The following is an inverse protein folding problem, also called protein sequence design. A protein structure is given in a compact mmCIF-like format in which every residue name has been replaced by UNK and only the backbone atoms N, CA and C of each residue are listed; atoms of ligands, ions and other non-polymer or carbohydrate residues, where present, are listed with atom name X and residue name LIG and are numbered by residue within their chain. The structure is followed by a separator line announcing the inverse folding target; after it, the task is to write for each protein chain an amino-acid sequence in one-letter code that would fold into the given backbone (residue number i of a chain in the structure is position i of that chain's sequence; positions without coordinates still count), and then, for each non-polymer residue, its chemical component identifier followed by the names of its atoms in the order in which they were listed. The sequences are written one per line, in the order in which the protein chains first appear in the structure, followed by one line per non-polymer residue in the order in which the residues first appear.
data_IF_542559515308
#
_entry.id   IF_542559515308
#
_cell.length_a   1.000
_cell.length_b   1.000
_cell.length_c   1.000
_cell.angle_alpha   90.00
_cell.angle_beta   90.00
_cell.angle_gamma   90.00
#
_symmetry.space_group_name_H-M   'P 1'
#
loop_
_entity.id
_entity.type
_entity.pdbx_description
1 polymer ?
#
# COMPACT_ATOMS: atom_id res chain seq x y z
N UNK A 1 -37.18 -74.54 39.95
CA UNK A 1 -36.76 -75.36 41.38
C UNK A 1 -35.63 -75.19 42.45
N UNK A 2 -35.91 -75.19 43.56
CA UNK A 2 -34.84 -73.58 44.43
C UNK A 2 -32.97 -74.53 44.58
N UNK A 3 -31.93 -74.14 44.87
CA UNK A 3 -30.97 -73.86 45.47
C UNK A 3 -29.68 -74.64 45.11
N UNK A 4 -28.66 -74.25 45.87
CA UNK A 4 -27.59 -73.94 45.17
C UNK A 4 -26.34 -74.81 45.53
N UNK A 5 -24.80 -74.07 45.48
CA UNK A 5 -23.72 -74.30 45.28
C UNK A 5 -22.91 -73.33 44.89
N UNK A 6 -21.77 -73.62 46.21
CA UNK A 6 -21.09 -72.52 46.73
C UNK A 6 -19.46 -72.28 45.69
N UNK A 7 -19.42 -70.76 45.77
CA UNK A 7 -18.18 -70.07 45.75
C UNK A 7 -16.84 -71.03 45.47
N UNK A 8 -15.87 -70.34 44.46
CA UNK A 8 -14.56 -71.11 44.61
C UNK A 8 -14.05 -68.88 44.05
N UNK A 9 -13.65 -68.70 45.17
CA UNK A 9 -12.83 -66.97 44.83
C UNK A 9 -11.31 -66.98 44.83
N UNK A 10 -11.02 -66.46 43.36
CA UNK A 10 -10.05 -66.02 43.38
C UNK A 10 -9.63 -64.61 43.07
N UNK A 11 -9.48 -64.38 44.22
CA UNK A 11 -8.77 -62.69 44.41
C UNK A 11 -7.95 -63.00 43.02
N UNK A 12 -7.87 -61.42 42.29
CA UNK A 12 -6.70 -60.41 41.42
C UNK A 12 -6.91 -59.29 42.17
N UNK A 13 -6.31 -58.58 42.51
CA UNK A 13 -5.95 -57.32 43.08
C UNK A 13 -5.94 -56.32 42.08
N UNK A 14 -6.69 -55.31 42.35
CA UNK A 14 -7.47 -53.78 41.32
C UNK A 14 -5.97 -53.24 41.71
N UNK A 15 -5.38 -53.05 41.06
CA UNK A 15 -4.36 -51.82 40.34
C UNK A 15 -5.03 -51.03 39.25
N UNK A 16 -5.65 -49.78 39.26
CA UNK A 16 -5.27 -48.66 38.61
C UNK A 16 -5.74 -48.31 37.05
N UNK A 17 -7.70 -48.38 37.23
CA UNK A 17 -8.09 -48.11 36.17
C UNK A 17 -8.03 -46.20 36.74
N UNK A 18 -6.64 -45.36 36.05
CA UNK A 18 -7.12 -44.09 36.14
C UNK A 18 -5.89 -43.04 35.60
N UNK A 19 -5.91 -42.82 34.11
CA UNK A 19 -4.67 -41.92 33.61
C UNK A 19 -5.81 -41.84 32.23
N UNK A 20 -7.38 -41.50 31.59
CA UNK A 20 -7.47 -40.88 31.31
C UNK A 20 -8.21 -39.46 31.47
N UNK A 21 -7.43 -38.46 31.91
CA UNK A 21 -7.53 -37.13 31.47
C UNK A 21 -7.15 -36.14 30.69
N UNK A 22 -7.56 -35.41 29.69
CA UNK A 22 -7.31 -34.43 28.90
C UNK A 22 -6.95 -33.02 29.58
N UNK A 23 -5.77 -33.11 29.80
CA UNK A 23 -4.97 -32.14 30.46
C UNK A 23 -5.79 -30.84 29.89
N UNK A 24 -5.87 -29.51 30.50
CA UNK A 24 -6.60 -28.59 30.35
C UNK A 24 -6.08 -27.66 29.71
N UNK A 25 -6.11 -27.26 28.33
CA UNK A 25 -4.87 -26.49 27.44
C UNK A 25 -5.36 -25.09 28.29
N UNK A 26 -4.73 -24.52 29.44
CA UNK A 26 -4.91 -23.35 29.99
C UNK A 26 -3.11 -22.89 29.79
N UNK A 27 -3.28 -21.55 28.69
CA UNK A 27 -2.15 -20.92 28.89
C UNK A 27 -1.48 -21.10 27.49
N UNK A 28 -1.34 -21.81 26.29
CA UNK A 28 -0.37 -21.11 25.49
C UNK A 28 -0.97 -19.48 24.73
N UNK A 29 -0.91 -18.78 25.50
CA UNK A 29 -0.52 -17.33 24.87
C UNK A 29 0.00 -17.45 23.38
N UNK A 30 -0.58 -16.91 22.77
CA UNK A 30 0.22 -16.65 20.88
C UNK A 30 1.46 -16.24 21.74
N UNK A 31 2.73 -16.94 20.86
CA UNK A 31 3.62 -16.22 20.60
C UNK A 31 3.68 -14.81 19.62
N UNK A 32 3.42 -13.72 20.50
CA UNK A 32 3.27 -12.55 19.84
C UNK A 32 4.38 -12.35 19.54
N UNK A 33 4.70 -11.93 17.70
CA UNK A 33 6.29 -11.44 17.45
C UNK A 33 6.55 -10.26 18.72
N UNK A 34 7.93 -10.72 18.99
CA UNK A 34 8.81 -9.77 20.21
C UNK A 34 8.71 -8.08 19.40
N UNK A 35 7.70 -7.78 19.18
CA UNK A 35 7.79 -6.45 18.57
C UNK A 35 8.42 -5.56 19.22
N UNK A 36 10.19 -5.43 18.92
CA UNK A 36 11.27 -4.67 19.50
C UNK A 36 10.64 -3.04 19.41
N UNK A 37 10.13 -3.10 20.48
CA UNK A 37 10.27 -1.13 20.89
C UNK A 37 11.09 -0.23 21.28
N UNK A 38 11.20 -0.12 19.92
CA UNK A 38 13.10 0.67 20.02
C UNK A 38 12.31 1.95 20.96
N UNK A 39 12.55 1.91 22.58
CA UNK A 39 12.78 2.83 23.54
C UNK A 39 13.22 3.92 23.94
N UNK A 40 14.41 4.16 23.36
CA UNK A 40 15.87 4.83 23.07
C UNK A 40 15.74 6.34 22.94
N UNK A 41 14.83 6.69 21.76
CA UNK A 41 14.66 8.29 21.37
C UNK A 41 13.44 8.69 21.92
N UNK A 42 12.78 7.92 22.98
CA UNK A 42 11.16 9.22 23.36
C UNK A 42 11.77 10.16 24.24
N UNK A 43 11.13 11.14 23.93
CA UNK A 43 11.40 12.64 24.66
C UNK A 43 10.52 12.95 25.70
N UNK A 44 11.04 11.67 26.53
CA UNK A 44 10.49 11.24 27.93
C UNK A 44 12.43 11.98 28.11
N UNK A 45 13.21 11.61 27.54
CA UNK A 45 14.60 12.45 28.20
C UNK A 45 14.63 13.79 28.27
N UNK A 46 13.93 14.26 27.89
CA UNK A 46 13.88 16.07 27.71
C UNK A 46 12.49 16.24 29.29
N UNK A 47 11.30 15.34 29.22
CA UNK A 47 10.35 15.68 30.03
C UNK A 47 10.25 14.52 31.09
N UNK A 48 11.28 14.25 31.48
CA UNK A 48 11.52 12.52 32.69
C UNK A 48 12.97 12.06 32.68
N UNK A 49 13.99 12.55 32.73
CA UNK A 49 15.22 11.94 32.85
C UNK A 49 15.23 12.80 34.00
N UNK A 50 15.14 12.76 35.63
CA UNK A 50 15.39 13.14 36.72
C UNK A 50 16.05 11.86 37.76
N UNK A 51 15.41 10.36 37.36
CA UNK A 51 15.67 9.65 37.78
C UNK A 51 15.82 7.98 36.75
N UNK A 52 17.06 8.30 36.71
CA UNK A 52 18.12 7.37 35.79
C UNK A 52 19.83 6.89 36.45
N UNK A 53 20.18 6.47 37.73
CA UNK A 53 21.00 6.42 37.29
C UNK A 53 21.98 5.75 36.16
N UNK A 54 23.15 6.25 35.47
CA UNK A 54 23.60 6.19 33.92
C UNK A 54 24.41 5.04 34.96
N UNK A 55 24.37 3.64 34.35
CA UNK A 55 24.99 2.66 34.39
C UNK A 55 26.16 2.51 33.84
N UNK A 56 27.70 2.61 33.80
CA UNK A 56 28.41 2.44 32.91
C UNK A 56 28.67 1.03 32.32
N UNK A 57 27.27 0.79 30.90
CA UNK A 57 28.10 -0.25 30.28
C UNK A 57 29.48 0.22 29.68
N UNK A 58 30.00 -1.01 30.01
CA UNK A 58 31.02 -0.95 28.65
C UNK A 58 31.03 -1.85 27.49
N UNK A 59 30.18 -1.20 26.94
CA UNK A 59 29.49 -1.67 25.47
C UNK A 59 29.81 -0.53 24.55
N UNK A 60 31.00 -0.11 24.27
CA UNK A 60 31.30 0.86 23.06
C UNK A 60 30.89 0.86 22.09
N UNK A 61 29.65 -0.27 21.70
CA UNK A 61 29.11 -0.47 20.24
C UNK A 61 27.52 -0.26 20.91
N UNK A 62 27.26 0.34 21.58
CA UNK A 62 25.35 0.58 21.75
C UNK A 62 25.48 1.99 22.04
N UNK A 63 24.96 2.66 21.07
CA UNK A 63 23.70 3.56 20.75
C UNK A 63 24.00 5.07 21.17
N UNK A 64 24.86 5.05 22.17
CA UNK A 64 25.15 6.51 23.02
C UNK A 64 26.39 7.17 22.50
N UNK A 65 27.29 6.19 21.66
CA UNK A 65 28.74 6.47 21.40
C UNK A 65 28.25 6.37 19.56
N UNK A 66 27.44 6.60 18.99
CA UNK A 66 27.12 7.08 17.32
C UNK A 66 27.13 8.23 17.15
N UNK A 67 27.40 9.22 18.22
CA UNK A 67 27.07 11.09 17.72
C UNK A 67 29.16 10.96 17.17
N UNK A 68 29.76 9.82 17.79
CA UNK A 68 30.85 10.18 16.95
C UNK A 68 31.17 9.70 15.64
N UNK A 69 32.13 10.67 14.42
CA UNK A 69 31.84 10.15 13.25
C UNK A 69 32.81 8.95 13.10
N UNK A 70 34.18 8.79 13.96
CA UNK A 70 34.74 7.86 13.67
C UNK A 70 33.95 6.22 14.07
N UNK A 71 33.22 6.04 15.47
CA UNK A 71 32.23 5.18 15.93
C UNK A 71 31.31 4.73 14.93
N UNK A 72 30.78 5.69 14.17
CA UNK A 72 30.26 5.72 13.10
C UNK A 72 30.22 4.52 12.22
N UNK A 73 31.82 5.30 11.34
CA UNK A 73 32.17 4.73 10.46
C UNK A 73 32.49 3.27 10.48
N UNK A 74 33.00 2.61 12.02
CA UNK A 74 33.43 1.49 12.23
C UNK A 74 32.15 0.86 12.59
N UNK A 75 31.06 1.46 13.12
CA UNK A 75 29.62 0.41 12.93
C UNK A 75 28.90 0.46 11.62
N UNK A 76 29.54 1.33 10.73
CA UNK A 76 28.59 1.48 9.22
C UNK A 76 29.37 0.28 8.79
N UNK A 77 31.09 -0.19 8.66
CA UNK A 77 32.07 -0.91 8.11
C UNK A 77 31.26 -2.38 8.62
N UNK A 78 30.97 -2.59 10.17
CA UNK A 78 30.72 -3.42 10.47
C UNK A 78 29.27 -4.21 10.05
N UNK A 79 28.24 -3.27 9.90
CA UNK A 79 26.98 -3.89 8.93
C UNK A 79 27.45 -3.93 7.82
N UNK A 80 28.51 -3.47 6.67
CA UNK A 80 28.29 -3.60 5.38
C UNK A 80 28.82 -5.54 4.83
N UNK A 81 27.79 -5.74 4.37
CA UNK A 81 27.55 -7.64 4.11
C UNK A 81 28.96 -7.97 3.73
N UNK A 82 30.29 -8.55 3.84
CA UNK A 82 31.16 -8.82 3.41
C UNK A 82 31.18 -9.97 2.52
N UNK A 83 31.01 -9.21 1.15
CA UNK A 83 30.76 -9.96 -0.31
C UNK A 83 32.25 -10.86 -0.75
N UNK A 84 32.91 -11.24 0.21
CA UNK A 84 34.77 -11.66 -0.64
C UNK A 84 34.54 -12.98 -1.23
N UNK A 85 32.99 -13.29 -1.85
CA UNK A 85 33.03 -14.45 -2.21
C UNK A 85 31.97 -14.27 -3.68
N UNK A 86 31.75 -12.90 -3.54
CA UNK A 86 30.51 -12.79 -5.08
C UNK A 86 31.75 -12.01 -6.21
N UNK A 87 30.61 -12.49 -7.49
CA UNK A 87 32.04 -12.40 -8.37
C UNK A 87 31.47 -10.39 -8.59
N UNK A 88 30.45 -10.25 -8.26
CA UNK A 88 30.05 -8.83 -8.68
C UNK A 88 31.06 -7.91 -7.61
N UNK A 89 32.19 -8.37 -6.76
CA UNK A 89 32.49 -7.41 -6.18
C UNK A 89 33.74 -6.26 -6.55
N UNK A 90 34.29 -6.45 -7.60
CA UNK A 90 35.25 -5.31 -8.16
C UNK A 90 34.16 -4.76 -8.56
N UNK A 91 33.00 -4.63 -9.46
CA UNK A 91 32.11 -4.02 -10.01
C UNK A 91 31.49 -2.60 -8.79
N UNK A 92 31.14 -3.31 -7.59
CA UNK A 92 30.27 -2.90 -6.47
C UNK A 92 31.86 -1.26 -6.29
N UNK A 93 32.84 -2.06 -5.95
CA UNK A 93 33.73 -2.02 -5.48
C UNK A 93 34.24 -0.02 -5.88
N UNK A 94 33.92 -0.56 -7.69
CA UNK A 94 34.50 0.57 -8.68
C UNK A 94 33.36 1.80 -8.46
N UNK A 95 31.98 1.25 -8.54
CA UNK A 95 30.88 2.16 -8.28
C UNK A 95 31.06 2.97 -6.68
N UNK A 96 31.57 2.44 -5.94
CA UNK A 96 31.71 3.21 -4.75
C UNK A 96 33.03 4.08 -4.87
N UNK A 97 33.96 4.02 -5.53
CA UNK A 97 35.03 4.47 -5.43
C UNK A 97 34.83 5.71 -6.57
N UNK A 98 33.97 5.43 -7.56
CA UNK A 98 33.33 6.52 -8.45
C UNK A 98 32.18 7.70 -7.48
N UNK A 99 31.36 7.16 -6.73
CA UNK A 99 30.64 7.74 -6.03
C UNK A 99 31.39 8.72 -4.85
N UNK A 100 32.43 8.11 -4.47
CA UNK A 100 33.52 8.59 -3.60
C UNK A 100 34.25 9.47 -4.57
N UNK A 101 34.65 9.64 -5.14
CA UNK A 101 34.94 11.01 -6.23
C UNK A 101 34.15 11.85 -6.81
N UNK A 102 32.77 11.40 -7.01
CA UNK A 102 31.96 12.32 -7.40
C UNK A 102 31.18 13.44 -6.36
N UNK A 103 31.45 13.34 -5.24
CA UNK A 103 30.95 14.37 -4.44
C UNK A 103 29.62 14.16 -3.47
N UNK A 104 29.18 13.30 -4.02
CA UNK A 104 27.37 12.47 -3.37
C UNK A 104 27.45 11.55 -2.27
N UNK A 105 28.66 11.78 -1.17
CA UNK A 105 29.02 10.87 -0.07
C UNK A 105 27.45 10.59 0.64
N UNK A 106 26.55 11.61 0.83
CA UNK A 106 25.63 11.61 1.10
C UNK A 106 24.70 10.52 0.87
N UNK A 107 25.10 10.25 -1.01
CA UNK A 107 23.84 9.25 -1.18
C UNK A 107 24.76 8.10 -1.38
N UNK A 108 26.16 7.60 -1.25
CA UNK A 108 27.10 6.12 -1.06
C UNK A 108 26.49 5.81 0.51
N UNK A 109 26.58 7.10 1.19
CA UNK A 109 26.39 6.05 2.91
C UNK A 109 24.51 6.27 2.85
N UNK A 110 23.86 6.67 2.01
CA UNK A 110 22.29 6.10 2.28
C UNK A 110 22.30 4.70 1.00
N UNK A 111 23.45 4.55 -0.15
CA UNK A 111 22.95 2.88 -0.79
C UNK A 111 23.62 1.96 0.27
N UNK A 112 24.79 2.10 1.08
CA UNK A 112 25.33 1.16 2.26
C UNK A 112 24.08 0.78 3.15
N UNK A 113 23.24 1.89 3.19
CA UNK A 113 22.32 1.23 4.50
C UNK A 113 20.83 0.37 3.99
N UNK A 114 20.76 0.49 2.12
CA UNK A 114 20.22 0.26 1.91
C UNK A 114 20.54 -1.30 1.22
N UNK A 115 21.41 -1.98 2.43
CA UNK A 115 21.50 -3.73 1.58
C UNK A 115 20.76 -4.83 1.92
N UNK A 116 19.74 -5.02 1.22
CA UNK A 116 19.04 -6.18 1.33
C UNK A 116 19.12 -6.93 2.87
N UNK A 117 20.17 -6.94 3.87
CA UNK A 117 20.57 -7.50 5.00
C UNK A 117 20.10 -6.66 5.86
N UNK A 118 20.18 -5.34 5.61
CA UNK A 118 19.61 -4.20 6.69
C UNK A 118 18.21 -3.98 6.46
N UNK A 119 17.96 -4.05 5.10
CA UNK A 119 16.15 -3.66 4.78
C UNK A 119 15.55 -4.84 4.93
N UNK A 120 15.87 -6.19 5.41
CA UNK A 120 15.14 -7.18 5.41
C UNK A 120 14.40 -7.31 6.77
N UNK A 121 15.26 -6.53 7.78
CA UNK A 121 14.02 -6.62 9.15
C UNK A 121 12.86 -5.51 8.71
N UNK A 122 12.48 -4.81 8.23
CA UNK A 122 11.79 -3.52 7.62
C UNK A 122 10.87 -3.86 6.52
N UNK A 123 11.33 -4.84 5.48
CA UNK A 123 10.79 -4.85 4.57
C UNK A 123 9.97 -6.60 4.70
N UNK A 124 10.34 -7.02 5.22
CA UNK A 124 9.98 -8.79 5.90
C UNK A 124 10.29 -8.95 6.87
N UNK A 125 8.84 -8.66 8.20
CA UNK A 125 8.96 -8.33 9.58
C UNK A 125 8.83 -9.98 9.78
N UNK A 126 7.83 -10.88 8.76
CA UNK A 126 7.11 -11.75 9.59
C UNK A 126 7.51 -12.93 8.20
N UNK A 127 8.53 -14.07 7.39
CA UNK A 127 9.01 -14.61 6.53
C UNK A 127 8.18 -15.49 6.88
N UNK A 128 7.59 -16.29 7.95
CA UNK A 128 7.36 -17.53 7.83
C UNK A 128 5.25 -17.32 7.33
N UNK A 129 5.21 -16.60 7.41
CA UNK A 129 3.73 -16.28 6.72
C UNK A 129 3.92 -15.70 5.48
N UNK A 130 5.05 -15.08 4.99
CA UNK A 130 5.49 -14.64 3.44
C UNK A 130 5.39 -15.87 2.69
N UNK A 131 6.30 -17.01 3.17
CA UNK A 131 6.41 -18.56 2.77
C UNK A 131 4.98 -19.42 2.61
N UNK A 132 4.20 -19.26 3.51
CA UNK A 132 2.55 -20.17 3.25
C UNK A 132 2.37 -19.09 2.40
N UNK A 133 1.98 -17.61 2.31
CA UNK A 133 1.37 -16.89 1.10
C UNK A 133 2.52 -17.29 -0.06
N UNK A 134 3.32 -17.39 0.13
CA UNK A 134 3.90 -17.45 -1.87
C UNK A 134 3.48 -18.93 -1.64
N UNK A 135 3.90 -20.33 -1.00
CA UNK A 135 3.05 -21.51 -1.36
C UNK A 135 1.50 -21.65 -1.60
N UNK A 136 1.02 -20.78 -1.38
CA UNK A 136 -0.33 -20.63 -1.68
C UNK A 136 -0.69 -19.95 -3.06
N UNK A 137 -0.06 -19.20 -3.72
CA UNK A 137 -0.22 -18.47 -4.41
C UNK A 137 0.66 -19.18 -5.67
N UNK A 138 1.24 -19.98 -5.42
CA UNK A 138 2.06 -20.94 -6.10
C UNK A 138 1.41 -22.21 -6.66
N UNK A 139 0.24 -22.51 -5.68
CA UNK A 139 -0.46 -23.47 -6.22
C UNK A 139 -1.56 -23.04 -6.68
N UNK A 140 -1.73 -21.72 -6.57
CA UNK A 140 -3.16 -21.18 -7.12
C UNK A 140 -2.56 -21.22 -8.81
N UNK A 141 -1.28 -20.63 -8.99
CA UNK A 141 -0.67 -20.34 -10.39
C UNK A 141 -0.77 -21.58 -11.16
N UNK A 142 -0.38 -22.74 -10.36
CA UNK A 142 -0.46 -24.10 -11.04
C UNK A 142 -1.57 -24.32 -11.72
N UNK A 143 -2.63 -24.48 -10.27
CA UNK A 143 -4.28 -25.16 -10.38
C UNK A 143 -5.06 -24.04 -11.81
N UNK A 144 -4.57 -22.76 -12.43
CA UNK A 144 -4.64 -21.82 -13.45
C UNK A 144 -4.10 -22.06 -14.64
N UNK A 145 -2.70 -22.71 -14.52
CA UNK A 145 -2.06 -23.71 -15.85
C UNK A 145 -2.30 -22.31 -16.65
N UNK A 146 -1.46 -21.32 -16.05
CA UNK A 146 -1.28 -19.93 -17.18
C UNK A 146 -2.61 -18.78 -17.08
N UNK A 147 -3.51 -19.61 -17.30
CA UNK A 147 -4.79 -18.52 -17.27
C UNK A 147 -4.80 -17.14 -16.73
N UNK A 148 -4.62 -15.76 -17.08
CA UNK A 148 -4.60 -14.32 -16.60
C UNK A 148 -5.96 -14.16 -16.31
N UNK A 149 -6.67 -13.44 -15.00
CA UNK A 149 -7.79 -12.80 -14.95
C UNK A 149 -7.60 -11.40 -15.34
N UNK A 150 -8.71 -10.78 -16.07
CA UNK A 150 -8.89 -9.84 -16.38
C UNK A 150 -8.17 -8.44 -15.33
N UNK A 151 -8.52 -9.07 -14.13
CA UNK A 151 -7.89 -7.98 -13.22
C UNK A 151 -5.74 -8.21 -13.29
N UNK A 152 -5.24 -9.19 -13.33
CA UNK A 152 -4.31 -9.40 -13.39
C UNK A 152 -3.64 -9.40 -14.69
N UNK A 153 -3.60 -9.54 -15.41
CA UNK A 153 -3.49 -8.45 -16.85
C UNK A 153 -3.60 -7.06 -16.82
N UNK A 154 -5.00 -6.55 -16.20
CA UNK A 154 -4.42 -4.99 -16.21
C UNK A 154 -3.46 -4.29 -15.10
N UNK A 155 -3.10 -5.15 -13.71
CA UNK A 155 -2.51 -5.28 -12.94
C UNK A 155 -0.69 -5.39 -13.31
N UNK A 156 -0.48 -6.13 -14.67
CA UNK A 156 0.62 -6.19 -15.15
C UNK A 156 0.99 -5.32 -16.03
N UNK A 157 0.40 -4.93 -16.81
CA UNK A 157 0.39 -4.56 -17.96
C UNK A 157 0.22 -2.46 -17.79
N UNK A 158 -0.31 -2.14 -16.66
CA UNK A 158 -0.22 -0.87 -16.34
C UNK A 158 -0.35 -0.23 -15.12
N UNK A 159 0.04 0.92 -15.15
CA UNK A 159 0.83 1.75 -14.04
C UNK A 159 -0.42 2.55 -13.05
N UNK A 160 -0.86 2.24 -12.07
CA UNK A 160 -1.33 3.28 -11.17
C UNK A 160 -0.84 3.43 -9.88
N UNK A 161 -1.28 4.35 -9.15
CA UNK A 161 -0.92 5.11 -8.05
C UNK A 161 -2.06 5.57 -7.51
N UNK A 162 -2.13 5.30 -6.41
CA UNK A 162 -2.69 5.23 -5.17
C UNK A 162 -2.43 6.75 -4.20
N UNK A 163 -2.87 7.72 -4.31
CA UNK A 163 -1.98 9.00 -3.52
C UNK A 163 -3.30 9.25 -2.09
N UNK A 164 -2.47 8.97 -0.75
CA UNK A 164 -4.16 10.09 0.25
C UNK A 164 -3.41 11.00 0.70
N UNK A 165 -4.70 12.05 0.76
CA UNK A 165 -3.81 13.04 1.40
C UNK A 165 -3.91 12.95 2.96
N UNK A 166 -3.43 14.12 3.51
CA UNK A 166 -3.67 14.27 5.29
C UNK A 166 -5.18 14.87 5.75
N UNK A 167 -5.27 14.20 7.14
CA UNK A 167 -7.00 14.85 7.54
C UNK A 167 -6.81 16.47 7.06
N UNK A 168 -8.20 16.66 6.46
CA UNK A 168 -8.60 18.71 5.75
C UNK A 168 -9.67 18.80 6.68
N UNK A 169 -9.74 19.81 7.07
CA UNK A 169 -10.37 20.80 8.52
C UNK A 169 -12.03 21.29 7.10
N UNK A 170 -12.59 19.87 6.83
CA UNK A 170 -13.78 20.38 6.66
C UNK A 170 -14.49 18.54 6.12
N UNK A 171 -15.99 19.10 5.84
CA UNK A 171 -16.79 18.00 5.57
C UNK A 171 -17.42 17.09 4.40
N UNK A 172 -17.36 15.93 4.64
CA UNK A 172 -17.20 14.88 3.51
C UNK A 172 -18.16 15.51 2.19
N UNK A 173 -19.21 15.97 2.86
CA UNK A 173 -20.35 17.14 2.02
C UNK A 173 -20.10 17.83 1.25
N UNK A 174 -18.68 18.70 1.71
CA UNK A 174 -18.67 20.13 1.33
C UNK A 174 -16.69 19.41 0.23
N UNK A 175 -16.37 18.36 0.61
CA UNK A 175 -15.28 18.48 -0.16
C UNK A 175 -15.78 17.35 -1.40
N UNK A 176 -16.43 16.51 -1.22
CA UNK A 176 -17.16 15.39 -2.46
C UNK A 176 -17.50 16.41 -3.64
N UNK A 177 -18.16 17.24 -3.40
CA UNK A 177 -18.16 18.44 -4.71
C UNK A 177 -17.02 19.00 -5.51
N UNK A 178 -15.79 19.20 -4.91
CA UNK A 178 -14.20 19.41 -5.66
C UNK A 178 -13.96 17.93 -6.22
N UNK A 179 -14.18 16.73 -5.08
CA UNK A 179 -13.74 15.25 -5.92
C UNK A 179 -14.27 15.24 -7.28
N UNK A 180 -15.55 15.67 -7.28
CA UNK A 180 -16.97 15.02 -8.03
C UNK A 180 -15.87 15.88 -9.43
N UNK A 181 -15.80 17.45 -9.17
CA UNK A 181 -15.18 18.40 -10.05
C UNK A 181 -14.20 18.13 -10.95
N UNK A 182 -13.24 17.16 -10.51
CA UNK A 182 -11.87 16.60 -10.85
C UNK A 182 -11.86 15.70 -11.15
N UNK A 183 -12.55 14.69 -11.12
CA UNK A 183 -12.99 13.33 -11.79
C UNK A 183 -12.81 13.27 -13.02
N UNK A 184 -12.49 12.30 -13.70
CA UNK A 184 -12.44 12.29 -15.43
C UNK A 184 -11.19 13.34 -15.85
N UNK A 185 -11.15 14.38 -15.52
CA UNK A 185 -10.21 15.39 -16.11
C UNK A 185 -8.69 15.13 -16.08
N UNK A 186 -8.10 16.04 -17.30
CA UNK A 186 -6.62 15.72 -17.40
C UNK A 186 -6.21 16.58 -15.96
N UNK A 187 -4.68 15.59 -15.27
CA UNK A 187 -4.27 16.73 -13.84
C UNK A 187 -4.04 18.11 -14.04
N UNK A 188 -3.42 18.39 -15.07
CA UNK A 188 -3.44 19.95 -15.58
C UNK A 188 -4.46 20.50 -15.48
N UNK A 189 -5.44 19.97 -16.12
CA UNK A 189 -6.65 20.79 -16.26
C UNK A 189 -7.66 20.86 -14.54
N UNK A 190 -7.42 19.39 -14.03
CA UNK A 190 -7.87 19.52 -12.42
C UNK A 190 -6.92 20.52 -11.41
N UNK A 191 -5.32 20.74 -12.00
CA UNK A 191 -5.32 21.62 -11.28
C UNK A 191 -4.85 23.16 -11.13
N UNK A 192 -5.62 23.31 -12.89
CA UNK A 192 -6.54 24.62 -12.88
C UNK A 192 -7.41 25.19 -12.57
N UNK A 193 -8.73 23.94 -12.75
CA UNK A 193 -9.73 23.90 -12.25
C UNK A 193 -9.62 24.52 -10.30
N UNK A 194 -8.30 23.87 -9.63
CA UNK A 194 -8.62 24.28 -8.84
C UNK A 194 -7.91 25.71 -8.20
N UNK A 195 -7.26 25.85 -8.94
CA UNK A 195 -6.61 27.36 -8.63
C UNK A 195 -7.19 28.78 -8.98
N UNK A 196 -8.29 28.56 -10.05
CA UNK A 196 -9.38 29.37 -9.83
C UNK A 196 -10.97 29.26 -9.73
N UNK A 197 -10.87 27.97 -8.19
CA UNK A 197 -12.09 27.66 -7.86
C UNK A 197 -11.96 28.51 -6.18
N UNK A 198 -13.44 29.26 -6.21
CA UNK A 198 -13.86 29.80 -4.98
C UNK A 198 -13.33 29.22 -3.51
N UNK A 199 -13.21 27.80 -3.83
CA UNK A 199 -13.70 27.09 -2.35
C UNK A 199 -12.13 27.05 -1.79
N UNK A 200 -12.49 27.39 -0.38
CA UNK A 200 -11.18 27.32 0.65
C UNK A 200 -10.39 26.20 0.49
N UNK A 201 -11.01 24.80 0.62
CA UNK A 201 -10.52 23.88 0.08
C UNK A 201 -9.80 23.38 -0.77
N UNK A 202 -10.35 24.49 -1.93
CA UNK A 202 -9.57 23.72 -3.88
C UNK A 202 -8.08 24.30 -3.39
N UNK A 203 -7.60 25.40 -2.57
CA UNK A 203 -5.78 25.48 -2.51
C UNK A 203 -5.15 24.14 -1.65
N UNK A 204 -5.60 23.43 -1.19
CA UNK A 204 -5.46 22.05 -0.27
C UNK A 204 -5.20 21.29 -1.56
N UNK A 205 -6.54 20.88 -2.19
CA UNK A 205 -6.53 20.12 -3.24
C UNK A 205 -5.70 20.07 -4.43
N UNK A 206 -5.35 21.39 -4.70
CA UNK A 206 -4.13 21.48 -5.95
C UNK A 206 -2.88 21.01 -5.02
N UNK A 207 -2.69 21.33 -3.78
CA UNK A 207 -1.22 20.95 -3.50
C UNK A 207 -1.14 19.12 -3.47
N UNK A 208 -2.24 18.82 -2.86
CA UNK A 208 -2.25 17.16 -3.39
C UNK A 208 -2.39 16.50 -4.30
N UNK A 209 -3.02 17.44 -5.40
CA UNK A 209 -2.58 16.59 -6.93
C UNK A 209 -1.60 17.22 -7.54
N UNK A 210 -0.42 18.25 -7.13
CA UNK A 210 1.23 18.28 -7.11
C UNK A 210 1.83 16.90 -6.57
N UNK A 211 1.72 17.11 -5.50
CA UNK A 211 2.17 16.08 -4.45
C UNK A 211 1.96 14.77 -5.22
N UNK A 212 0.57 14.15 -5.94
CA UNK A 212 0.27 13.07 -6.31
C UNK A 212 1.33 13.05 -7.67
N UNK A 213 1.56 14.09 -8.64
CA UNK A 213 1.88 13.78 -9.61
C UNK A 213 3.81 13.91 -9.33
N UNK A 214 4.04 14.46 -8.68
CA UNK A 214 5.54 14.08 -8.57
C UNK A 214 5.87 12.86 -7.45
N UNK A 215 5.15 12.08 -6.50
CA UNK A 215 4.92 10.90 -6.57
C UNK A 215 4.98 9.84 -7.27
N UNK A 216 3.81 10.03 -8.40
CA UNK A 216 3.63 9.59 -9.24
C UNK A 216 4.54 9.28 -10.58
N UNK A 217 5.65 10.45 -10.81
CA UNK A 217 6.77 9.75 -11.75
C UNK A 217 7.66 9.92 -11.24
N UNK A 218 8.04 10.09 -9.45
CA UNK A 218 9.29 9.11 -8.81
C UNK A 218 9.21 7.72 -8.46
N UNK A 219 8.03 7.35 -7.94
CA UNK A 219 7.72 5.95 -7.95
C UNK A 219 7.08 4.92 -8.89
N UNK A 220 6.38 5.55 -10.23
CA UNK A 220 5.88 4.53 -10.58
C UNK A 220 6.44 4.90 -12.12
N UNK A 221 7.05 6.05 -12.25
CA UNK A 221 7.66 6.37 -14.25
C UNK A 221 6.09 6.51 -14.44
N UNK A 222 5.51 7.41 -14.07
CA UNK A 222 4.22 7.23 -15.22
C UNK A 222 4.12 8.90 -15.60
N UNK A 223 3.66 9.49 -16.17
CA UNK A 223 3.89 11.71 -16.98
C UNK A 223 4.82 11.90 -17.64
N UNK A 224 6.11 10.84 -18.03
CA UNK A 224 6.93 11.32 -18.83
C UNK A 224 6.57 11.50 -19.74
N UNK A 225 6.13 12.56 -20.33
CA UNK A 225 5.84 12.83 -21.70
C UNK A 225 7.17 12.92 -22.17
N UNK A 226 7.30 11.82 -23.27
CA UNK A 226 8.85 11.97 -24.65
C UNK A 226 7.71 13.24 -25.60
N UNK A 227 8.93 14.12 -26.22
CA UNK A 227 8.67 15.05 -26.85
C UNK A 227 7.80 14.68 -28.29
N UNK A 228 6.80 15.40 -28.59
CA UNK A 228 5.94 14.95 -29.46
C UNK A 228 6.17 14.75 -30.89
N UNK A 229 7.77 14.41 -30.68
CA UNK A 229 8.41 13.89 -32.12
C UNK A 229 8.58 12.65 -31.66
N UNK A 230 9.06 11.51 -32.07
CA UNK A 230 9.11 10.46 -31.63
C UNK A 230 10.74 10.07 -31.87
N UNK A 231 11.60 9.54 -31.61
CA UNK A 231 13.10 8.81 -32.16
C UNK A 231 13.11 8.80 -33.64
N UNK A 232 11.98 8.38 -34.27
CA UNK A 232 11.81 8.35 -35.74
C UNK A 232 11.37 9.68 -36.38
N UNK A 233 11.22 10.69 -35.92
CA UNK A 233 10.66 11.60 -36.23
C UNK A 233 9.16 12.08 -36.54
N UNK A 234 8.40 11.00 -36.35
CA UNK A 234 7.20 10.98 -36.46
C UNK A 234 6.17 11.47 -35.52
N UNK A 235 5.38 12.02 -36.02
CA UNK A 235 4.51 12.55 -35.02
C UNK A 235 3.72 11.36 -34.33
N UNK A 236 3.30 11.92 -33.09
CA UNK A 236 2.49 10.89 -32.52
C UNK A 236 0.81 11.08 -32.84
N UNK A 237 -0.17 9.84 -33.18
CA UNK A 237 -1.35 10.02 -33.29
C UNK A 237 -2.12 10.30 -32.09
N UNK A 238 -2.77 11.22 -31.81
CA UNK A 238 -3.67 11.46 -31.34
C UNK A 238 -4.97 10.70 -31.37
N UNK A 239 -5.45 10.12 -30.05
CA UNK A 239 -6.25 9.09 -29.38
C UNK A 239 -7.61 10.05 -29.87
N UNK A 240 -8.75 9.46 -30.42
CA UNK A 240 -10.29 10.28 -29.93
C UNK A 240 -10.89 8.71 -28.91
N UNK A 241 -11.25 9.22 -28.16
CA UNK A 241 -11.88 8.04 -27.13
C UNK A 241 -13.00 8.96 -26.46
N UNK A 242 -14.34 7.73 -26.40
CA UNK A 242 -15.08 8.79 -25.98
C UNK A 242 -15.42 8.17 -24.17
N UNK A 243 -15.65 8.86 -23.09
CA UNK A 243 -15.83 9.01 -22.02
C UNK A 243 -16.76 7.92 -22.18
N UNK A 244 -17.17 7.55 -20.54
CA UNK A 244 -18.70 6.62 -20.16
C UNK A 244 -19.39 7.02 -19.88
N UNK A 245 -19.22 9.05 -19.53
CA UNK A 245 -20.02 9.98 -19.38
C UNK A 245 -20.46 10.75 -20.90
N UNK A 246 -19.80 9.69 -22.08
CA UNK A 246 -20.15 10.01 -23.51
C UNK A 246 -19.08 11.19 -23.98
N UNK A 247 -18.36 11.60 -23.09
CA UNK A 247 -17.73 12.77 -23.54
C UNK A 247 -16.60 12.35 -24.52
N UNK A 248 -16.39 12.98 -25.52
CA UNK A 248 -15.35 12.50 -26.93
C UNK A 248 -14.13 13.73 -26.24
N UNK A 249 -12.82 13.14 -25.73
CA UNK A 249 -11.94 13.64 -25.59
C UNK A 249 -10.43 12.98 -26.62
N UNK A 250 -9.73 14.23 -27.17
CA UNK A 250 -8.80 14.19 -27.94
C UNK A 250 -7.83 14.18 -27.14
N UNK A 251 -6.70 13.03 -26.73
CA UNK A 251 -5.75 12.83 -25.86
C UNK A 251 -4.44 12.52 -27.15
N UNK A 252 -3.34 13.87 -26.84
CA UNK A 252 -2.47 13.95 -27.39
C UNK A 252 -1.09 12.90 -27.01
N UNK A 253 -1.25 12.62 -26.17
CA UNK A 253 -0.37 11.31 -25.05
C UNK A 253 -0.89 10.71 -24.62
N UNK A 254 -0.50 9.10 -24.70
CA UNK A 254 -0.99 8.15 -24.17
C UNK A 254 -0.26 7.96 -22.74
N UNK A 255 0.53 8.73 -22.39
CA UNK A 255 1.43 8.64 -21.29
C UNK A 255 0.73 10.18 -20.19
N UNK A 256 0.35 10.56 -20.62
CA UNK A 256 0.15 12.11 -19.89
C UNK A 256 -0.75 11.46 -18.84
N UNK A 257 -1.11 12.36 -17.76
CA UNK A 257 -2.03 11.92 -16.45
C UNK A 257 -3.06 12.78 -16.27
N UNK A 258 -3.77 11.76 -15.72
CA UNK A 258 -5.58 12.13 -15.34
C UNK A 258 -6.13 11.59 -14.16
N UNK A 259 -7.11 12.17 -13.74
CA UNK A 259 -7.48 11.68 -12.43
C UNK A 259 -9.14 10.77 -12.45
N UNK A 260 -8.01 9.72 -12.44
CA UNK A 260 -9.30 8.11 -13.28
C UNK A 260 -10.43 8.36 -12.09
N UNK A 261 -10.15 8.10 -10.74
CA UNK A 261 -11.37 8.21 -9.41
C UNK A 261 -10.48 9.23 -8.40
N UNK A 262 -11.93 9.69 -7.98
CA UNK A 262 -11.69 11.06 -6.80
C UNK A 262 -13.04 11.19 -5.87
N UNK A 263 -12.40 10.03 -4.46
CA UNK A 263 -13.75 10.18 -3.69
C UNK A 263 -13.05 10.33 -1.79
N UNK A 264 -13.66 10.75 -1.17
CA UNK A 264 -13.71 11.15 -0.03
C UNK A 264 -14.42 10.23 1.41
N UNK A 265 -13.98 10.56 1.90
CA UNK A 265 -13.75 9.51 3.32
C UNK A 265 -13.76 10.61 4.65
N UNK A 266 -14.37 9.77 5.19
CA UNK A 266 -14.82 10.30 7.04
C UNK A 266 -13.44 9.64 7.30
N UNK A 267 -12.80 11.41 8.13
CA UNK A 267 -11.54 11.28 9.06
C UNK A 267 -11.87 11.18 10.36
N UNK A 268 -11.24 11.31 11.44
CA UNK A 268 -11.62 11.43 13.21
C UNK A 268 -12.09 12.63 13.23
N UNK A 269 -13.19 12.73 14.17
CA UNK A 269 -13.70 14.39 14.75
C UNK A 269 -12.53 14.90 14.97
N UNK A 270 -12.36 16.40 14.77
CA UNK A 270 -11.54 17.39 15.28
C UNK A 270 -11.59 17.67 16.77
N UNK A 271 -13.13 18.09 16.99
CA UNK A 271 -13.72 18.77 17.89
C UNK A 271 -15.06 18.23 18.56
N UNK A 272 -15.27 18.25 19.29
CA UNK A 272 -16.83 18.42 19.94
C UNK A 272 -17.32 19.56 20.90
N UNK A 273 -18.09 20.57 20.30
CA UNK A 273 -18.42 20.72 21.15
C UNK A 273 -20.24 20.68 21.97
N UNK A 274 -20.29 21.88 23.31
CA UNK A 274 -21.69 21.55 23.15
C UNK A 274 -22.10 23.14 22.96
N UNK A 275 -23.18 22.57 21.97
CA UNK A 275 -24.19 23.59 21.59
C UNK A 275 -25.81 24.03 21.85
N UNK A 276 -25.43 25.22 23.47
CA UNK A 276 -26.47 25.24 23.96
C UNK A 276 -27.35 26.13 23.51
N UNK A 277 -28.91 25.66 23.99
CA UNK A 277 -29.97 25.76 22.99
C UNK A 277 -30.82 26.49 24.62
N UNK A 278 -31.91 27.10 23.64
CA UNK A 278 -33.56 27.84 24.82
C UNK A 278 -33.48 26.74 25.29
N UNK A 279 -34.38 26.92 26.83
CA UNK A 279 -35.17 25.61 27.49
C UNK A 279 -34.12 24.69 27.90
N UNK A 280 -33.05 24.73 28.06
CA UNK A 280 -31.98 24.03 29.24
C UNK A 280 -31.34 22.26 28.11
N UNK A 281 -32.02 22.89 26.82
CA UNK A 281 -31.48 21.87 25.87
C UNK A 281 -30.00 22.10 25.18
N UNK A 282 -29.47 20.60 24.87
CA UNK A 282 -27.86 21.19 24.49
C UNK A 282 -27.92 20.14 23.53
N UNK A 283 -27.31 20.57 22.43
CA UNK A 283 -26.87 19.46 21.24
C UNK A 283 -25.12 19.09 21.15
N UNK A 284 -24.28 18.31 20.94
CA UNK A 284 -23.10 18.30 20.04
C UNK A 284 -23.05 18.28 18.83
N UNK A 285 -22.28 19.90 18.75
CA UNK A 285 -21.50 20.17 17.67
C UNK A 285 -20.16 19.69 17.06
N UNK A 286 -20.12 18.72 16.19
CA UNK A 286 -18.65 18.06 16.15
C UNK A 286 -18.20 18.63 15.03
N UNK A 287 -16.76 18.91 15.17
CA UNK A 287 -16.46 19.42 14.12
C UNK A 287 -15.57 18.11 13.28
N UNK A 288 -15.88 18.36 11.56
CA UNK A 288 -15.25 17.04 10.94
C UNK A 288 -13.96 17.58 10.70
N UNK A 289 -13.31 16.04 10.82
CA UNK A 289 -11.57 16.01 9.75
C UNK A 289 -12.31 15.11 8.67
N UNK A 290 -11.70 15.29 7.54
CA UNK A 290 -11.85 14.52 6.44
C UNK A 290 -10.66 13.93 5.87
N UNK A 291 -10.99 12.52 5.27
CA UNK A 291 -9.66 12.06 4.43
C UNK A 291 -10.57 11.91 3.49
N UNK A 292 -9.01 11.93 2.01
CA UNK A 292 -9.38 11.37 1.03
C UNK A 292 -9.67 12.37 -0.11
N UNK A 293 -8.64 12.51 -0.79
CA UNK A 293 -8.53 12.57 -2.50
C UNK A 293 -7.64 11.43 -2.86
N UNK A 294 -8.79 10.49 -3.11
CA UNK A 294 -7.50 9.17 -3.63
C UNK A 294 -7.66 9.42 -5.20
N UNK A 295 -6.68 9.85 -5.64
CA UNK A 295 -5.93 10.05 -7.20
C UNK A 295 -5.87 8.81 -7.63
N UNK A 296 -6.45 8.08 -8.89
CA UNK A 296 -6.41 6.86 -9.24
C UNK A 296 -5.70 7.28 -11.16
N UNK A 297 -4.92 6.91 -11.23
CA UNK A 297 -4.07 7.50 -12.28
C UNK A 297 -4.03 6.16 -13.21
N UNK A 298 -4.33 6.34 -14.35
CA UNK A 298 -4.02 4.96 -15.59
C UNK A 298 -4.48 5.32 -17.00
N UNK A 299 -3.62 5.56 -18.00
CA UNK A 299 -3.62 5.88 -19.04
C UNK A 299 -4.49 5.21 -20.49
N UNK A 300 -3.81 3.67 -19.79
CA UNK A 300 -4.31 2.58 -21.48
C UNK A 300 -5.65 2.34 -20.76
N UNK A 301 -6.04 2.15 -20.00
CA UNK A 301 -7.80 1.71 -19.26
C UNK A 301 -8.69 2.73 -20.81
N UNK A 302 -8.47 3.58 -20.69
CA UNK A 302 -9.52 4.42 -21.29
C UNK A 302 -9.51 3.97 -22.90
N UNK A 303 -8.37 3.40 -23.21
CA UNK A 303 -8.86 2.58 -24.61
C UNK A 303 -9.38 1.63 -24.85
N UNK A 304 -8.91 0.42 -23.47
CA UNK A 304 -9.41 -1.12 -23.94
C UNK A 304 -10.78 -0.95 -23.66
N UNK A 305 -11.24 -0.22 -22.18
CA UNK A 305 -12.53 0.37 -21.85
C UNK A 305 -13.19 0.78 -23.08
N UNK A 306 -13.44 1.24 -24.06
CA UNK A 306 -13.91 1.80 -25.03
C UNK A 306 -14.17 0.71 -25.85
N UNK A 307 -13.06 0.21 -26.31
CA UNK A 307 -13.61 -0.87 -26.98
C UNK A 307 -13.93 -2.15 -26.68
N UNK A 308 -13.93 -1.89 -25.40
CA UNK A 308 -15.08 -3.51 -24.77
C UNK A 308 -16.63 -2.77 -24.61
N UNK A 309 -17.07 -1.69 -24.85
CA UNK A 309 -17.90 -1.16 -24.77
C UNK A 309 -18.47 -1.18 -26.55
N UNK A 310 -17.59 -0.62 -27.22
CA UNK A 310 -18.11 -0.58 -28.57
C UNK A 310 -18.72 -2.22 -28.78
N UNK A 311 -17.28 -2.94 -28.89
CA UNK A 311 -17.58 -4.34 -29.30
C UNK A 311 -18.92 -5.34 -28.44
N UNK A 312 -19.00 -4.45 -27.26
CA UNK A 312 -20.21 -5.03 -25.97
C UNK A 312 -21.75 -4.80 -27.01
N UNK A 313 -21.71 -3.51 -27.08
CA UNK A 313 -23.18 -2.62 -27.62
C UNK A 313 -23.05 -3.50 -29.39
N UNK A 314 -22.05 -4.06 -30.41
CA UNK A 314 -22.51 -4.64 -31.45
C UNK A 314 -22.48 -6.00 -31.08
N UNK A 315 -21.74 -6.55 -30.02
CA UNK A 315 -22.77 -7.94 -29.52
C UNK A 315 -24.25 -8.24 -29.18
N UNK A 316 -24.86 -7.14 -28.85
CA UNK A 316 -26.30 -7.08 -28.55
C UNK A 316 -27.14 -7.09 -29.57
N UNK A 317 -26.77 -6.26 -30.56
CA UNK A 317 -27.51 -6.07 -32.15
C UNK A 317 -27.33 -8.15 -32.49
N UNK A 318 -26.41 -8.54 -32.33
CA UNK A 318 -26.62 -9.95 -33.06
C UNK A 318 -27.41 -10.96 -32.33
N UNK A 319 -27.41 -10.55 -31.46
CA UNK A 319 -28.29 -11.92 -30.25
C UNK A 319 -29.81 -11.46 -30.80
N UNK A 320 -30.20 -10.48 -30.80
CA UNK A 320 -32.00 -10.47 -31.09
C UNK A 320 -31.63 -10.06 -32.75
N UNK A 321 -31.26 -9.96 -33.65
CA UNK A 321 -31.50 -10.99 -35.05
C UNK A 321 -31.86 -12.30 -34.93
N UNK A 322 -31.40 -13.61 -34.72
CA UNK A 322 -30.92 -14.36 -34.92
C UNK A 322 -32.80 -15.36 -33.84
N UNK A 323 -32.79 -15.37 -32.80
CA UNK A 323 -34.35 -15.70 -32.36
C UNK A 323 -35.73 -15.36 -32.95
N UNK A 324 -35.48 -14.68 -34.43
CA UNK A 324 -36.61 -14.31 -35.24
C UNK A 324 -36.39 -14.90 -36.29
N UNK A 325 -35.72 -15.73 -37.04
CA UNK A 325 -35.14 -16.70 -38.20
C UNK A 325 -35.85 -17.88 -37.81
N UNK A 326 -36.28 -18.71 -36.78
CA UNK A 326 -36.53 -19.80 -36.18
C UNK A 326 -38.06 -20.09 -36.01
N UNK A 327 -39.44 -19.22 -35.95
CA UNK A 327 -40.38 -19.41 -36.24
C UNK A 327 -41.08 -19.57 -37.26
N UNK A 328 -40.68 -20.08 -38.55
CA UNK A 328 -41.69 -20.28 -39.27
C UNK A 328 -41.07 -21.45 -40.33
N UNK A 329 -41.72 -22.58 -40.08
CA UNK A 329 -42.27 -23.81 -40.64
C UNK A 329 -42.76 -25.02 -40.03
N UNK A 330 -43.69 -25.51 -41.07
CA UNK A 330 -44.45 -26.44 -40.58
C UNK A 330 -45.18 -26.83 -39.24
#
# INVERSE_FOLDING_TARGET
MSLPTRRLASAAPSTLQAIARPIPRSFILPIRPVTQIRSKWTLGSIFGSRRGRKAKSSDDMMGENLDDPKVRERFAESQQPKMSSSIFEEEVDDVVADAKKGGSQAQAAQASVKTPETMAWRLDPDPRSRLRWERKKVIQMVHKNGHVTRDERIAQTEKKLSHKSPFLETSVKKLVHLARQIQGKSLEEAVLQMSYSKKKMAAEVKYQLEEARDLAVVTRRMGIVRSTKDFTGKERQSIKIQTKDGKSLTIPDPRRLYVAEAWVGRGPWRAKELDYKGRGRFGIMQSPSTMRLTLFRRHFDRLEGGENEDTGAHGEVGQAGEEKALGTFA
#
